data_IF_493403838105
#
_entry.id   IF_493403838105
#
_cell.length_a   1.000
_cell.length_b   1.000
_cell.length_c   1.000
_cell.angle_alpha   90.00
_cell.angle_beta   90.00
_cell.angle_gamma   90.00
#
_symmetry.space_group_name_H-M   'P 1'
#
loop_
_entity.id
_entity.type
_entity.pdbx_description
1 polymer ?
#
# COMPACT_ATOMS: atom_id res chain seq x y z
N UNK A 1 35.84 42.15 20.03
CA UNK A 1 34.87 42.74 18.15
C UNK A 1 35.45 41.75 17.46
N UNK A 2 36.69 41.87 17.15
CA UNK A 2 37.35 41.13 16.19
C UNK A 2 37.16 39.37 16.33
N UNK A 3 37.55 38.96 16.96
CA UNK A 3 37.71 37.33 17.70
C UNK A 3 35.82 36.62 17.39
N UNK A 4 35.42 37.74 18.27
CA UNK A 4 33.73 37.43 18.05
C UNK A 4 33.66 37.32 16.87
N UNK A 5 33.88 38.48 15.83
CA UNK A 5 33.11 38.26 14.53
C UNK A 5 33.78 37.26 13.87
N UNK A 6 34.83 36.61 14.15
CA UNK A 6 35.83 35.49 12.67
C UNK A 6 34.97 34.33 13.70
N UNK A 7 34.97 34.31 15.11
CA UNK A 7 34.10 33.10 15.79
C UNK A 7 32.46 33.00 14.89
N UNK A 8 31.90 33.65 15.03
CA UNK A 8 30.74 34.24 14.21
C UNK A 8 30.99 33.18 12.84
N UNK A 9 31.52 34.17 12.25
CA UNK A 9 31.76 33.62 10.90
C UNK A 9 32.44 31.65 10.39
N UNK A 10 33.32 31.73 11.40
CA UNK A 10 33.31 30.03 11.30
C UNK A 10 32.29 29.03 11.60
N UNK A 11 31.63 30.04 12.69
CA UNK A 11 30.11 28.91 13.00
C UNK A 11 29.49 28.86 12.21
N UNK A 12 29.04 30.12 11.59
CA UNK A 12 28.19 30.00 10.13
C UNK A 12 28.37 29.38 8.84
N UNK A 13 30.08 29.62 8.55
CA UNK A 13 30.88 28.54 7.40
C UNK A 13 29.81 27.40 7.92
N UNK A 14 30.75 26.23 9.19
CA UNK A 14 30.42 25.59 9.53
C UNK A 14 29.25 24.71 9.82
N UNK A 15 28.04 25.46 9.96
CA UNK A 15 27.26 25.34 10.26
C UNK A 15 26.13 25.20 8.34
N UNK A 16 27.09 26.28 7.35
CA UNK A 16 26.25 25.93 6.38
C UNK A 16 26.84 24.72 5.66
N UNK A 17 27.87 24.31 5.88
CA UNK A 17 28.91 22.86 5.57
C UNK A 17 28.15 21.67 5.73
N UNK A 18 27.95 21.75 7.13
CA UNK A 18 26.97 20.92 7.96
C UNK A 18 24.93 20.64 7.36
N UNK A 19 24.68 21.42 7.07
CA UNK A 19 23.45 21.85 6.54
C UNK A 19 23.84 21.07 5.05
N UNK A 20 24.60 21.43 4.34
CA UNK A 20 25.02 20.88 2.97
C UNK A 20 25.40 19.29 2.76
N UNK A 21 26.08 19.02 3.94
CA UNK A 21 26.01 17.46 4.20
C UNK A 21 25.12 16.65 4.66
N UNK A 22 24.22 17.03 5.39
CA UNK A 22 22.98 16.39 5.67
C UNK A 22 21.69 16.59 4.70
N UNK A 23 22.08 16.98 3.67
CA UNK A 23 21.13 16.90 2.87
C UNK A 23 21.49 16.41 1.60
N UNK A 24 22.64 16.41 1.18
CA UNK A 24 23.32 15.44 0.29
C UNK A 24 23.23 13.90 0.63
N UNK A 25 23.29 13.75 1.90
CA UNK A 25 23.05 12.15 2.84
C UNK A 25 21.53 11.83 2.87
N UNK A 26 21.25 12.55 3.24
CA UNK A 26 19.41 11.88 2.69
C UNK A 26 19.03 11.97 1.46
N UNK A 27 19.42 12.76 0.51
CA UNK A 27 19.44 12.29 -0.91
C UNK A 27 20.07 11.03 -1.68
N UNK A 28 21.09 10.71 -1.21
CA UNK A 28 21.91 9.49 -1.48
C UNK A 28 21.26 8.18 -0.46
N UNK A 29 20.43 8.48 0.69
CA UNK A 29 19.69 7.46 1.50
C UNK A 29 18.57 6.98 1.15
N UNK A 30 17.61 8.01 0.60
CA UNK A 30 16.47 8.11 -0.09
C UNK A 30 17.09 7.00 -1.86
N UNK A 31 17.84 7.30 -2.35
CA UNK A 31 17.86 6.84 -3.58
C UNK A 31 18.47 5.34 -3.24
N UNK A 32 19.77 5.09 -2.51
CA UNK A 32 19.51 3.28 -2.36
C UNK A 32 18.82 2.56 -1.42
N UNK A 33 17.60 3.46 -1.28
CA UNK A 33 16.20 2.85 -0.10
C UNK A 33 15.39 2.39 -1.13
N UNK A 34 14.97 3.25 -2.35
CA UNK A 34 14.50 2.83 -3.72
C UNK A 34 15.30 1.72 -4.41
N UNK A 35 16.77 1.95 -4.22
CA UNK A 35 17.10 1.19 -5.45
C UNK A 35 17.33 -0.65 -5.00
N UNK A 36 17.38 -0.94 -3.54
CA UNK A 36 17.13 -1.64 -2.57
C UNK A 36 16.03 -2.42 -2.57
N UNK A 37 14.95 -1.68 -2.72
CA UNK A 37 13.69 -2.22 -2.94
C UNK A 37 13.03 -2.64 -4.27
N UNK A 38 13.44 -2.14 -5.52
CA UNK A 38 13.36 -2.42 -6.57
C UNK A 38 14.19 -3.64 -6.57
N UNK A 39 15.08 -3.72 -6.20
CA UNK A 39 16.11 -5.11 -6.18
C UNK A 39 15.25 -5.98 -5.41
N UNK A 40 14.56 -6.47 -4.58
CA UNK A 40 14.53 -7.21 -3.24
C UNK A 40 13.12 -6.71 -3.98
N UNK A 41 12.15 -6.76 -4.51
CA UNK A 41 10.65 -6.88 -4.85
C UNK A 41 10.55 -7.44 -6.27
N UNK A 42 11.34 -6.90 -7.31
CA UNK A 42 11.84 -7.25 -8.53
C UNK A 42 11.14 -6.17 -9.55
N UNK A 43 10.79 -5.00 -9.11
CA UNK A 43 10.11 -4.06 -9.32
C UNK A 43 10.58 -3.30 -10.87
N UNK A 44 9.53 -3.63 -11.47
CA UNK A 44 9.86 -2.69 -13.17
C UNK A 44 10.74 -0.75 -12.50
N UNK A 45 10.19 -0.67 -12.33
CA UNK A 45 10.13 1.13 -11.70
C UNK A 45 10.64 1.57 -10.59
N UNK A 46 11.89 2.40 -10.48
CA UNK A 46 12.13 2.96 -9.54
C UNK A 46 11.03 2.93 -8.06
N UNK A 47 10.91 2.89 -7.19
CA UNK A 47 10.10 3.52 -5.84
C UNK A 47 10.38 5.05 -5.62
N UNK A 48 9.75 5.67 -5.14
CA UNK A 48 9.80 6.91 -4.65
C UNK A 48 9.79 6.49 -3.05
N UNK A 49 11.09 7.14 -2.74
CA UNK A 49 11.13 6.95 -1.25
C UNK A 49 11.63 8.52 -0.79
N UNK A 50 11.24 8.95 0.55
CA UNK A 50 11.50 10.17 1.31
C UNK A 50 11.47 9.89 2.62
N UNK A 51 12.90 10.44 3.45
CA UNK A 51 13.05 10.65 4.81
C UNK A 51 12.73 11.41 5.05
N UNK A 52 12.02 11.85 5.45
CA UNK A 52 11.80 13.46 6.45
C UNK A 52 12.49 13.63 8.25
N UNK A 53 12.41 14.78 8.35
CA UNK A 53 13.16 15.38 9.96
C UNK A 53 14.33 15.59 9.45
N UNK A 54 15.17 16.86 10.01
CA UNK A 54 16.07 17.56 9.97
C UNK A 54 16.97 18.02 11.38
N UNK A 55 17.99 17.82 11.26
CA UNK A 55 19.06 17.15 10.51
C UNK A 55 18.90 15.30 10.83
N UNK A 56 19.20 14.74 9.49
CA UNK A 56 18.77 13.58 8.97
C UNK A 56 20.35 12.68 9.84
N UNK A 57 21.19 13.60 9.57
CA UNK A 57 22.59 12.12 10.55
C UNK A 57 22.03 12.14 11.68
N UNK A 58 21.80 13.77 12.45
CA UNK A 58 21.51 13.04 13.89
C UNK A 58 20.54 12.04 13.81
N UNK A 59 19.41 11.77 13.59
CA UNK A 59 18.35 11.17 13.03
C UNK A 59 18.92 9.50 13.07
N UNK A 60 19.94 9.18 12.26
CA UNK A 60 20.78 8.38 11.38
C UNK A 60 21.80 7.71 13.12
N UNK A 61 22.22 8.95 13.84
CA UNK A 61 23.32 8.59 14.66
C UNK A 61 22.57 7.81 15.88
N UNK A 62 21.56 9.12 16.05
CA UNK A 62 20.10 8.19 17.33
C UNK A 62 19.49 6.76 16.45
N UNK A 63 19.59 6.17 15.22
CA UNK A 63 19.25 5.50 15.10
C UNK A 63 17.35 5.09 15.02
N UNK A 64 16.80 6.75 15.15
CA UNK A 64 15.25 6.77 14.76
C UNK A 64 15.06 7.95 14.08
N UNK A 65 14.44 7.46 12.72
CA UNK A 65 13.95 8.55 11.71
C UNK A 65 12.41 9.07 12.30
N UNK A 66 12.41 10.31 12.07
CA UNK A 66 10.42 10.76 12.62
C UNK A 66 9.71 9.82 11.38
N UNK A 67 9.88 9.86 10.30
CA UNK A 67 8.95 9.70 9.04
C UNK A 67 9.61 9.15 7.71
N UNK A 68 9.07 8.37 7.33
CA UNK A 68 9.55 7.49 6.03
C UNK A 68 8.38 7.06 5.19
N UNK A 69 8.48 7.66 3.87
CA UNK A 69 7.61 7.49 2.66
C UNK A 69 7.66 6.93 2.04
N UNK A 70 6.96 5.60 1.40
CA UNK A 70 7.69 4.61 0.30
C UNK A 70 6.49 4.63 -0.36
N UNK A 71 6.32 5.44 -1.79
CA UNK A 71 5.70 5.24 -2.88
C UNK A 71 6.16 4.35 -3.85
N UNK A 72 5.17 2.90 -4.17
CA UNK A 72 5.54 1.69 -5.14
C UNK A 72 4.61 2.30 -6.42
N UNK A 73 4.34 2.41 -7.56
CA UNK A 73 4.00 1.75 -8.65
C UNK A 73 3.47 1.08 -9.60
N UNK A 74 2.86 -0.06 -9.52
CA UNK A 74 2.26 -0.72 -10.58
C UNK A 74 3.56 -2.24 -9.63
N UNK A 75 3.34 -2.63 -8.76
CA UNK A 75 3.47 -4.09 -7.94
C UNK A 75 2.64 -5.12 -8.58
N UNK A 76 3.36 -6.05 -8.82
CA UNK A 76 2.05 -7.60 -9.28
C UNK A 76 2.99 -8.15 -8.19
N UNK A 77 1.31 -8.26 -7.07
CA UNK A 77 1.72 -9.31 -5.89
C UNK A 77 0.64 -10.58 -6.33
N UNK A 78 0.61 -11.72 -5.68
CA UNK A 78 0.36 -12.67 -5.36
C UNK A 78 -1.32 -12.66 -4.75
N UNK A 79 -2.83 -12.84 -5.60
CA UNK A 79 -3.23 -12.67 -5.15
C UNK A 79 -4.43 -13.87 -4.39
N UNK A 80 -3.19 -14.58 -4.65
CA UNK A 80 -3.50 -16.48 -4.67
C UNK A 80 -4.17 -16.95 -5.13
N UNK A 81 -4.37 -18.49 -5.01
CA UNK A 81 -5.14 -19.46 -5.72
C UNK A 81 -4.23 -19.85 -6.93
N UNK A 82 -3.05 -18.89 -6.97
CA UNK A 82 -2.35 -19.23 -8.03
C UNK A 82 -2.41 -18.01 -8.90
N UNK A 83 -3.35 -17.21 -8.68
CA UNK A 83 -3.55 -15.87 -9.67
C UNK A 83 -2.61 -14.61 -9.09
N UNK A 84 -2.15 -13.40 -9.51
CA UNK A 84 -1.73 -12.26 -9.56
C UNK A 84 -2.60 -11.13 -10.34
N UNK A 85 -2.43 -10.38 -9.03
CA UNK A 85 -2.89 -8.93 -9.01
C UNK A 85 -2.44 -7.71 -9.04
N UNK A 86 -2.29 -6.81 -10.47
CA UNK A 86 -1.42 -5.40 -10.00
C UNK A 86 -2.19 -4.31 -9.23
N UNK A 87 -1.16 -4.31 -8.21
CA UNK A 87 -1.78 -3.19 -7.48
C UNK A 87 -1.22 -1.86 -8.32
N UNK A 88 -1.71 -0.37 -8.61
CA UNK A 88 -1.89 0.34 -9.32
C UNK A 88 -0.73 1.03 -8.61
N UNK A 89 -1.32 1.83 -7.59
CA UNK A 89 -0.62 2.25 -6.74
C UNK A 89 -0.31 1.79 -5.18
N UNK A 90 1.21 2.01 -4.42
CA UNK A 90 0.92 1.45 -3.12
C UNK A 90 1.81 3.07 -2.68
N UNK A 91 0.86 3.45 -1.30
CA UNK A 91 1.68 4.09 -0.51
C UNK A 91 1.66 3.29 1.23
N UNK A 92 3.09 3.55 1.57
CA UNK A 92 3.30 3.53 3.04
C UNK A 92 3.88 4.65 3.90
N UNK A 93 2.99 4.90 4.56
CA UNK A 93 3.69 6.21 5.71
C UNK A 93 4.24 5.63 7.09
N UNK A 94 5.48 5.59 7.41
CA UNK A 94 5.80 5.16 8.64
C UNK A 94 6.48 5.97 9.64
N UNK A 95 6.27 6.16 10.83
CA UNK A 95 6.41 7.12 11.76
C UNK A 95 7.21 6.77 13.10
N UNK A 96 8.58 7.18 13.42
CA UNK A 96 9.59 6.78 14.78
C UNK A 96 9.76 5.84 13.98
N UNK A 97 10.61 5.48 12.89
CA UNK A 97 10.79 4.10 12.74
C UNK A 97 12.33 4.20 13.23
N UNK A 98 12.39 2.89 14.39
CA UNK A 98 13.41 2.58 15.12
C UNK A 98 14.27 1.84 14.46
N UNK A 99 15.49 1.72 14.09
CA UNK A 99 16.68 1.20 13.72
C UNK A 99 17.05 0.11 14.69
N UNK A 100 17.32 -1.32 14.34
CA UNK A 100 17.86 -2.27 15.62
C UNK A 100 18.63 -3.31 14.85
N UNK A 101 19.46 -3.63 15.48
CA UNK A 101 20.39 -5.35 14.78
C UNK A 101 21.43 -4.60 14.06
N UNK A 102 22.12 -3.70 14.29
CA UNK A 102 22.80 -3.06 13.10
C UNK A 102 22.40 -2.81 11.79
N UNK A 103 21.03 -2.18 11.55
CA UNK A 103 20.38 -1.68 10.31
C UNK A 103 19.29 -3.04 9.61
N UNK A 104 19.44 -4.21 10.35
CA UNK A 104 19.16 -5.18 9.68
C UNK A 104 17.09 -5.77 9.92
N UNK A 105 17.06 -5.03 11.48
CA UNK A 105 15.67 -4.67 11.37
C UNK A 105 15.21 -3.19 11.67
N UNK A 106 14.00 -3.05 11.53
CA UNK A 106 13.08 -1.77 12.38
C UNK A 106 12.01 -2.25 12.60
N UNK A 107 11.47 -1.10 13.60
CA UNK A 107 10.05 -0.70 13.90
C UNK A 107 9.66 0.29 14.06
N UNK A 108 7.94 0.49 13.65
CA UNK A 108 7.43 2.10 13.81
C UNK A 108 6.30 1.87 14.69
N UNK A 109 6.25 3.37 15.23
CA UNK A 109 4.77 3.64 16.55
C UNK A 109 3.87 3.46 15.75
N UNK A 110 4.12 4.09 14.48
CA UNK A 110 2.57 4.12 13.74
C UNK A 110 3.08 3.63 11.85
N UNK A 111 2.21 3.28 11.59
CA UNK A 111 2.41 3.11 10.12
C UNK A 111 1.06 2.88 9.42
N UNK A 112 0.57 4.14 8.49
CA UNK A 112 -0.56 3.59 7.34
C UNK A 112 0.43 3.42 6.11
N UNK A 113 -0.95 2.96 5.34
CA UNK A 113 -0.38 2.16 3.98
C UNK A 113 -1.66 2.45 3.24
N UNK A 114 -1.61 2.92 1.80
CA UNK A 114 -2.63 2.56 1.08
C UNK A 114 -2.57 1.58 -0.37
N UNK A 115 -3.68 1.16 -0.96
CA UNK A 115 -2.93 0.51 -2.08
C UNK A 115 -4.64 0.41 -3.10
N UNK A 116 -4.30 1.51 -4.27
CA UNK A 116 -5.30 1.37 -5.47
C UNK A 116 -5.30 0.37 -6.64
N UNK A 117 -5.93 -0.24 -6.79
CA UNK A 117 -6.01 -1.35 -7.66
C UNK A 117 -7.53 -1.06 -8.57
N UNK A 118 -6.91 -1.13 -9.86
CA UNK A 118 -7.59 -0.54 -11.49
C UNK A 118 -9.14 -1.61 -11.44
N UNK A 119 -9.91 -1.21 -11.71
CA UNK A 119 -10.80 -2.39 -12.22
C UNK A 119 -10.14 -2.90 -13.44
N UNK A 120 -9.32 -2.46 -13.85
CA UNK A 120 -8.97 -3.34 -15.14
C UNK A 120 -8.01 -4.39 -15.32
N UNK A 121 -7.20 -4.10 -13.79
CA UNK A 121 -6.77 -5.09 -13.20
C UNK A 121 -7.57 -6.28 -12.12
N UNK A 122 -8.64 -5.39 -11.43
CA UNK A 122 -9.70 -6.85 -11.25
C UNK A 122 -10.09 -7.15 -11.97
N UNK A 123 -10.51 -7.00 -13.05
CA UNK A 123 -11.72 -7.94 -14.42
C UNK A 123 -10.19 -8.90 -14.56
N UNK A 124 -8.97 -8.46 -14.90
CA UNK A 124 -7.97 -9.23 -15.14
C UNK A 124 -7.94 -9.96 -13.93
N UNK A 125 -7.64 -10.10 -13.24
CA UNK A 125 -7.58 -11.00 -11.85
C UNK A 125 -8.74 -11.83 -11.79
N UNK A 126 -9.99 -11.45 -12.20
CA UNK A 126 -11.35 -12.06 -12.10
C UNK A 126 -11.32 -13.38 -12.98
N UNK A 127 -10.73 -13.30 -14.20
CA UNK A 127 -10.51 -14.22 -15.56
C UNK A 127 -11.48 -13.73 -16.66
N UNK A 128 -10.97 -14.81 -17.43
CA UNK A 128 -11.48 -14.19 -19.09
C UNK A 128 -13.27 -13.89 -18.81
N UNK A 129 -13.91 -13.17 -19.84
CA UNK A 129 -15.35 -12.84 -19.77
C UNK A 129 -15.94 -11.77 -18.54
N UNK A 130 -15.51 -12.18 -17.11
CA UNK A 130 -15.81 -11.13 -16.26
C UNK A 130 -15.03 -9.57 -16.45
N UNK A 131 -16.10 -8.68 -15.92
CA UNK A 131 -16.05 -7.69 -15.46
C UNK A 131 -16.22 -6.96 -14.72
N UNK A 132 -15.33 -6.20 -13.85
CA UNK A 132 -15.50 -5.89 -12.79
C UNK A 132 -15.80 -4.26 -12.99
N UNK A 133 -16.67 -3.46 -12.30
CA UNK A 133 -16.62 -1.90 -12.39
C UNK A 133 -17.36 -1.30 -11.24
N UNK A 134 -17.33 0.17 -11.01
CA UNK A 134 -17.51 0.79 -10.19
C UNK A 134 -19.44 0.65 -9.92
N UNK A 135 -19.89 0.38 -8.92
CA UNK A 135 -21.53 0.69 -8.50
C UNK A 135 -21.88 1.76 -8.07
N UNK A 136 -22.96 2.69 -8.67
CA UNK A 136 -22.96 4.30 -7.84
C UNK A 136 -24.49 3.94 -7.04
N UNK A 137 -24.90 2.04 -7.04
CA UNK A 137 -26.41 1.98 -6.42
C UNK A 137 -25.85 1.90 -4.57
N UNK A 138 -24.52 2.01 -4.28
CA UNK A 138 -24.73 2.40 -2.85
C UNK A 138 -22.53 2.48 -2.32
N UNK A 139 -22.26 2.85 -1.17
CA UNK A 139 -21.21 2.63 -0.39
C UNK A 139 -20.75 1.55 -0.71
N UNK A 140 -19.12 1.60 -1.19
CA UNK A 140 -18.57 0.26 -1.55
C UNK A 140 -19.02 -0.65 -1.90
N UNK A 141 -19.12 -0.21 -3.53
CA UNK A 141 -20.20 -1.43 -4.17
C UNK A 141 -19.48 -1.36 -5.34
N UNK A 142 -19.15 -3.09 -6.03
CA UNK A 142 -18.71 -3.29 -7.35
C UNK A 142 -20.21 -4.04 -7.97
N UNK A 143 -20.05 -3.41 -9.68
CA UNK A 143 -20.44 -4.49 -10.42
C UNK A 143 -19.75 -5.63 -11.34
N UNK A 144 -20.51 -6.56 -10.97
CA UNK A 144 -19.57 -7.91 -11.82
C UNK A 144 -20.18 -8.24 -13.28
N UNK A 145 -19.79 -8.21 -13.82
CA UNK A 145 -20.96 -8.84 -15.21
C UNK A 145 -20.24 -9.64 -15.49
N UNK A 146 -20.32 -10.95 -16.55
CA UNK A 146 -19.87 -11.82 -17.38
C UNK A 146 -20.76 -12.52 -18.01
N UNK A 147 -20.10 -13.58 -18.04
CA UNK A 147 -21.02 -15.14 -19.14
C UNK A 147 -20.18 -15.96 -17.78
N UNK A 148 -21.38 -16.76 -17.49
CA UNK A 148 -20.73 -18.24 -16.87
C UNK A 148 -21.96 -19.27 -17.42
N UNK A 149 -21.31 -20.30 -18.02
CA UNK A 149 -22.07 -21.36 -18.56
C UNK A 149 -22.83 -21.25 -19.43
N UNK A 150 -22.60 -19.89 -20.21
CA UNK A 150 -23.55 -19.66 -21.04
C UNK A 150 -24.19 -18.92 -21.00
N UNK A 151 -24.84 -18.51 -19.58
CA UNK A 151 -25.38 -17.18 -18.95
C UNK A 151 -25.24 -16.57 -18.95
N UNK A 152 -25.99 -14.55 -18.98
CA UNK A 152 -25.26 -13.73 -18.60
C UNK A 152 -24.89 -13.70 -17.05
N UNK A 153 -24.12 -13.09 -16.81
CA UNK A 153 -24.03 -12.87 -15.41
C UNK A 153 -23.65 -11.28 -14.81
N UNK A 154 -24.78 -10.83 -13.81
CA UNK A 154 -25.28 -9.60 -13.22
C UNK A 154 -24.85 -9.80 -11.61
N UNK A 155 -23.70 -9.54 -11.40
CA UNK A 155 -23.80 -9.39 -9.44
C UNK A 155 -23.35 -7.74 -9.55
N UNK A 156 -24.47 -6.95 -8.35
CA UNK A 156 -24.09 -6.41 -6.97
C UNK A 156 -23.45 -6.60 -5.94
N UNK A 157 -21.84 -6.12 -5.84
CA UNK A 157 -21.77 -6.82 -4.54
C UNK A 157 -21.01 -6.01 -3.83
N UNK A 158 -20.96 -5.94 -3.02
CA UNK A 158 -20.72 -5.23 -1.75
C UNK A 158 -19.51 -5.59 -1.02
N UNK A 159 -18.15 -4.61 -1.14
CA UNK A 159 -17.23 -4.66 -0.47
C UNK A 159 -17.17 -4.39 1.07
N UNK A 160 -16.09 -5.52 1.48
CA UNK A 160 -15.95 -5.22 3.58
C UNK A 160 -15.08 -5.97 4.13
N UNK A 161 -14.70 -4.90 4.91
CA UNK A 161 -13.58 -5.42 5.66
C UNK A 161 -14.03 -6.70 7.08
N UNK A 162 -13.30 -7.49 7.16
CA UNK A 162 -13.60 -8.59 7.98
C UNK A 162 -12.51 -8.84 9.02
N UNK A 163 -12.52 -9.16 10.08
CA UNK A 163 -11.22 -9.27 11.46
C UNK A 163 -10.30 -8.32 11.47
N UNK A 164 -10.15 -7.38 10.41
CA UNK A 164 -8.89 -6.65 10.39
C UNK A 164 -7.78 -7.22 8.94
N UNK A 165 -8.30 -8.20 8.39
CA UNK A 165 -7.10 -8.78 7.28
C UNK A 165 -8.15 -9.73 6.57
N UNK A 166 -9.15 -9.42 6.10
CA UNK A 166 -9.65 -9.88 5.73
C UNK A 166 -10.66 -9.04 4.62
N UNK A 167 -11.17 -9.39 3.13
CA UNK A 167 -11.49 -8.46 2.39
C UNK A 167 -12.99 -9.61 2.19
N UNK A 168 -14.02 -9.05 2.15
CA UNK A 168 -15.07 -9.97 2.01
C UNK A 168 -15.54 -9.29 1.10
N UNK A 169 -15.75 -9.93 -0.05
CA UNK A 169 -16.98 -9.73 -1.56
C UNK A 169 -18.38 -10.10 -0.91
N UNK A 170 -19.57 -9.37 -0.82
CA UNK A 170 -20.18 -10.30 -0.79
C UNK A 170 -22.08 -9.59 -1.78
N UNK A 171 -22.34 -10.62 -2.61
CA UNK A 171 -23.65 -9.94 -3.84
C UNK A 171 -24.13 -10.02 -2.81
N UNK A 172 -25.22 -8.78 -2.91
CA UNK A 172 -26.10 -7.87 -2.17
C UNK A 172 -27.41 -8.52 -3.42
N UNK A 173 -27.70 -8.22 -4.75
CA UNK A 173 -28.42 -8.67 -5.82
C UNK A 173 -27.87 -9.21 -6.74
N UNK A 174 -28.41 -10.29 -7.34
CA UNK A 174 -28.49 -11.16 -8.57
C UNK A 174 -29.41 -10.91 -9.38
N UNK A 175 -29.22 -10.24 -10.76
CA UNK A 175 -30.50 -10.33 -11.45
C UNK A 175 -30.73 -11.16 -11.75
N UNK A 176 -31.19 -11.96 -12.07
CA UNK A 176 -31.73 -13.49 -13.18
C UNK A 176 -32.39 -14.54 -12.64
N UNK A 177 -33.35 -13.82 -11.77
CA UNK A 177 -34.59 -14.60 -11.20
C UNK A 177 -35.28 -15.84 -11.35
N UNK A 178 -34.95 -16.19 -13.17
CA UNK A 178 -36.09 -16.94 -13.32
C UNK A 178 -35.44 -18.69 -13.77
N UNK A 179 -34.03 -18.95 -13.38
CA UNK A 179 -33.53 -20.14 -13.19
C UNK A 179 -33.44 -20.71 -11.75
N UNK A 180 -33.78 -22.05 -11.29
CA UNK A 180 -33.86 -22.57 -10.11
C UNK A 180 -32.44 -23.03 -9.82
N UNK A 181 -32.14 -22.57 -8.55
CA UNK A 181 -30.73 -22.85 -7.94
C UNK A 181 -29.72 -21.85 -8.62
N UNK A 182 -29.76 -20.86 -9.38
CA UNK A 182 -28.91 -19.80 -10.48
C UNK A 182 -28.12 -18.81 -9.32
N UNK A 183 -29.19 -18.26 -8.44
CA UNK A 183 -28.58 -17.58 -7.74
C UNK A 183 -27.81 -17.53 -6.57
N UNK A 184 -27.97 -19.49 -5.96
CA UNK A 184 -26.61 -19.91 -5.17
C UNK A 184 -25.93 -20.25 -6.02
N UNK A 185 -25.26 -20.71 -7.39
CA UNK A 185 -24.51 -21.22 -8.35
C UNK A 185 -23.57 -19.63 -8.39
N UNK A 186 -24.46 -18.84 -8.47
CA UNK A 186 -23.54 -17.22 -8.84
C UNK A 186 -23.17 -16.99 -7.21
N UNK A 187 -23.81 -16.65 -6.73
CA UNK A 187 -23.36 -16.57 -5.30
C UNK A 187 -21.87 -16.96 -4.46
N UNK A 188 -21.90 -18.76 -4.65
CA UNK A 188 -20.82 -19.98 -4.59
C UNK A 188 -19.44 -19.11 -5.47
N UNK A 189 -19.62 -18.23 -6.22
CA UNK A 189 -18.37 -17.86 -7.23
C UNK A 189 -18.35 -16.17 -6.71
N UNK A 190 -19.42 -15.41 -6.66
CA UNK A 190 -19.19 -14.28 -6.13
C UNK A 190 -19.31 -13.50 -4.72
N UNK A 191 -19.47 -14.51 -3.74
CA UNK A 191 -19.14 -14.44 -2.54
C UNK A 191 -17.83 -14.69 -1.81
N UNK A 192 -17.10 -14.21 -2.17
CA UNK A 192 -15.60 -14.22 -1.40
C UNK A 192 -14.97 -13.75 -0.50
N UNK A 193 -14.46 -14.24 0.22
CA UNK A 193 -13.49 -14.02 1.53
C UNK A 193 -11.90 -14.10 1.47
N UNK A 194 -10.81 -12.94 1.27
CA UNK A 194 -10.05 -13.20 0.88
C UNK A 194 -8.71 -12.35 1.71
N UNK A 195 -8.44 -13.54 2.79
CA UNK A 195 -7.33 -12.71 3.61
C UNK A 195 -5.92 -12.28 3.04
N UNK A 196 -5.98 -10.83 3.50
CA UNK A 196 -4.58 -10.42 2.96
C UNK A 196 -3.05 -11.17 3.39
N UNK A 197 -2.56 -11.80 2.57
CA UNK A 197 -0.98 -12.16 3.73
C UNK A 197 -0.04 -11.12 3.27
N UNK A 198 0.65 -11.44 4.30
CA UNK A 198 2.25 -10.80 4.95
C UNK A 198 1.72 -9.31 4.88
N UNK A 199 0.99 -8.82 5.49
CA UNK A 199 0.82 -7.19 6.69
C UNK A 199 1.33 -7.71 7.67
N UNK A 200 2.78 -6.65 7.99
CA UNK A 200 3.25 -6.75 8.88
C UNK A 200 2.59 -6.55 10.79
N UNK A 201 3.38 -7.72 11.37
CA UNK A 201 2.78 -7.70 12.58
C UNK A 201 2.19 -6.31 12.91
N UNK A 202 1.18 -5.99 13.46
CA UNK A 202 1.08 -4.93 14.23
C UNK A 202 -0.25 -3.78 13.47
N UNK A 203 0.11 -4.12 11.90
CA UNK A 203 -1.00 -4.16 11.06
C UNK A 203 -2.13 -4.30 10.65
N UNK A 204 -3.72 -3.50 10.15
CA UNK A 204 -4.55 -4.48 9.80
C UNK A 204 -5.30 -3.50 8.84
N UNK A 205 -6.27 -3.77 7.89
CA UNK A 205 -6.64 -3.20 7.21
C UNK A 205 -7.66 -2.73 7.64
N UNK A 206 -8.07 -1.23 7.25
CA UNK A 206 -8.59 0.07 8.13
C UNK A 206 -9.85 0.42 7.12
N UNK A 207 -9.82 0.61 6.01
CA UNK A 207 -10.76 1.10 5.25
C UNK A 207 -10.86 0.41 3.55
N UNK A 208 -11.98 0.21 3.26
CA UNK A 208 -11.81 -0.21 2.02
C UNK A 208 -13.29 1.20 1.12
N UNK A 209 -12.45 1.18 -0.11
CA UNK A 209 -13.45 2.35 -0.87
C UNK A 209 -13.54 2.39 -2.22
N UNK A 210 -14.78 2.28 -2.70
CA UNK A 210 -14.76 2.20 -4.07
C UNK A 210 -15.14 3.35 -4.90
N UNK A 211 -14.18 3.73 -5.99
CA UNK A 211 -14.33 4.89 -6.58
C UNK A 211 -14.38 4.53 -8.19
N UNK A 212 -14.57 5.89 -9.09
CA UNK A 212 -15.09 5.23 -10.24
C UNK A 212 -13.80 4.53 -10.98
N UNK A 213 -12.47 5.03 -10.75
CA UNK A 213 -11.22 4.23 -10.85
C UNK A 213 -10.84 2.93 -10.49
N UNK A 214 -11.25 2.73 -9.42
CA UNK A 214 -10.68 1.20 -9.00
C UNK A 214 -11.38 0.99 -7.73
N UNK A 215 -10.96 0.41 -6.69
CA UNK A 215 -11.06 0.49 -5.36
C UNK A 215 -9.65 0.55 -4.60
N UNK A 216 -9.80 1.65 -3.23
CA UNK A 216 -8.77 2.11 -2.56
C UNK A 216 -8.85 1.75 -1.10
N UNK A 217 -7.87 0.17 -1.03
CA UNK A 217 -7.13 0.08 0.60
C UNK A 217 -6.79 0.65 1.33
N UNK A 218 -7.12 0.91 2.36
CA UNK A 218 -6.21 1.52 3.36
C UNK A 218 -5.87 0.23 4.43
N UNK A 219 -4.57 0.72 5.26
CA UNK A 219 -4.02 -0.30 6.08
C UNK A 219 -3.40 0.67 7.42
N UNK A 220 -3.56 0.18 8.64
CA UNK A 220 -3.07 1.34 9.69
C UNK A 220 -2.78 -0.24 10.90
N UNK A 221 -1.85 0.89 11.40
CA UNK A 221 -1.07 -0.06 12.61
C UNK A 221 -0.21 0.70 13.42
N UNK A 222 -0.15 0.15 14.80
CA UNK A 222 0.69 0.69 15.46
C UNK A 222 1.74 -0.30 16.45
N UNK A 223 3.11 0.15 16.93
CA UNK A 223 4.02 -0.25 17.04
C UNK A 223 4.26 -1.81 15.92
N UNK A 224 4.48 -1.01 14.93
CA UNK A 224 4.50 -2.23 13.56
C UNK A 224 6.04 -2.63 13.52
N UNK A 225 6.21 -3.92 13.52
CA UNK A 225 7.71 -4.57 13.20
C UNK A 225 7.68 -4.97 11.83
N UNK A 226 9.05 -4.24 10.76
CA UNK A 226 9.13 -4.60 9.76
C UNK A 226 10.92 -5.24 9.68
N UNK A 227 10.08 -6.80 9.31
CA UNK A 227 11.29 -7.57 9.13
C UNK A 227 12.29 -7.02 8.02
N UNK A 228 13.68 -7.04 8.01
CA UNK A 228 14.61 -7.12 7.10
C UNK A 228 14.57 -8.14 6.13
#
# INVERSE_FOLDING_TARGET
MRALRITLIVVVILGGLFVAADRIAVYMAESKAADKIKSSQGLTTTPNVSIKGFPFLTQVVGKELDEVDVGVDGLTTDAGDGRSVRVTELDAQLHNVRISGNFSSASADRATGSAHISYADLSQAAGPGITVAYDPSGTNKVKITGSLLGFSLTAHSQVTIVNGNTIRLHAESIPGGSIPQWEDKVREKADMERKIEGLPTGMRLDKVETSKDGIDVSVAGNNVQLTG
#
